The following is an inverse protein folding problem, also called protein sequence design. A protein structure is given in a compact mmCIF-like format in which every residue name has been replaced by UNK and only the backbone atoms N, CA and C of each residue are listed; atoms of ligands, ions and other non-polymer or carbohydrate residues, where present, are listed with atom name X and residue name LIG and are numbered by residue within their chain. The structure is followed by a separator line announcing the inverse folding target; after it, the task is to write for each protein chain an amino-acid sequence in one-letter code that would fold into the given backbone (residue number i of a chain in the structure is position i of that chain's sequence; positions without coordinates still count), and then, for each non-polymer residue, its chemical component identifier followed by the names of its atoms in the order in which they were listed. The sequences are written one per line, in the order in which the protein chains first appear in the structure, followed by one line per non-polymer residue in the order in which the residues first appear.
data_IF_895379184822
#
_entry.id   IF_895379184822
#
_cell.length_a   1.000
_cell.length_b   1.000
_cell.length_c   1.000
_cell.angle_alpha   90.00
_cell.angle_beta   90.00
_cell.angle_gamma   90.00
#
_symmetry.space_group_name_H-M   'P 1'
#
loop_
_entity.id
_entity.type
_entity.pdbx_description
1 polymer ?
#
# COMPACT_ATOMS: atom_id res chain seq x y z
N UNK A 1 8.42 -3.55 10.46
CA UNK A 1 8.73 -4.67 10.12
C UNK A 1 9.43 -4.59 8.23
N UNK A 2 9.10 -3.77 7.08
CA UNK A 2 9.42 -3.76 5.80
C UNK A 2 11.03 -4.01 5.47
N UNK A 3 11.85 -4.17 7.05
CA UNK A 3 13.17 -4.12 6.84
C UNK A 3 13.45 -5.58 7.26
N UNK A 4 12.56 -7.11 7.21
CA UNK A 4 13.52 -7.91 7.94
C UNK A 4 13.90 -8.65 6.73
N UNK A 5 13.21 -8.52 5.96
CA UNK A 5 13.92 -8.85 4.01
C UNK A 5 14.30 -7.94 3.55
N UNK A 6 14.94 -7.64 2.84
CA UNK A 6 15.29 -6.25 2.44
C UNK A 6 15.87 -6.71 0.94
N UNK A 7 16.29 -7.42 0.52
CA UNK A 7 17.23 -8.17 -1.04
C UNK A 7 15.92 -7.88 -2.06
N UNK A 8 16.29 -7.39 -2.79
CA UNK A 8 15.46 -7.32 -4.07
C UNK A 8 15.47 -8.55 -4.72
N UNK A 9 16.04 -9.57 -4.85
CA UNK A 9 15.95 -10.40 -5.35
C UNK A 9 14.98 -11.78 -4.14
N UNK A 10 14.95 -11.58 -2.99
CA UNK A 10 14.66 -12.39 -2.02
C UNK A 10 13.22 -11.83 -2.37
N UNK A 11 12.84 -11.05 -2.42
CA UNK A 11 11.55 -10.59 -2.27
C UNK A 11 10.93 -10.62 -3.18
N UNK A 12 11.57 -10.24 -4.37
CA UNK A 12 10.76 -10.97 -5.75
C UNK A 12 10.48 -12.75 -5.74
N UNK A 13 11.86 -12.85 -5.27
CA UNK A 13 11.70 -14.87 -5.61
C UNK A 13 9.94 -14.94 -4.12
N UNK A 14 9.87 -14.19 -3.70
CA UNK A 14 8.49 -14.91 -2.34
C UNK A 14 7.57 -14.24 -2.74
N UNK A 15 7.13 -13.28 -3.65
CA UNK A 15 6.07 -12.68 -4.32
C UNK A 15 5.76 -13.52 -5.44
N UNK A 16 6.46 -14.02 -6.15
CA UNK A 16 6.46 -15.05 -7.65
C UNK A 16 6.01 -16.47 -6.86
N UNK A 17 6.43 -17.19 -5.37
CA UNK A 17 5.94 -18.01 -4.71
C UNK A 17 4.51 -18.03 -3.99
N UNK A 18 4.31 -16.63 -3.25
CA UNK A 18 2.90 -16.39 -2.08
C UNK A 18 2.12 -15.86 -3.15
N UNK A 19 2.45 -14.88 -3.84
CA UNK A 19 1.30 -14.70 -4.61
C UNK A 19 0.31 -14.91 -5.43
N UNK A 20 0.74 -15.95 -6.08
CA UNK A 20 -0.17 -17.53 -6.90
C UNK A 20 -0.78 -17.78 -5.94
N UNK A 21 -0.60 -18.28 -4.37
CA UNK A 21 -1.04 -19.39 -3.65
C UNK A 21 -2.18 -18.31 -2.60
N UNK A 22 -2.09 -17.03 -2.51
CA UNK A 22 -3.30 -16.51 -1.97
C UNK A 22 -4.62 -16.49 -2.73
N UNK A 23 -5.39 -16.48 -2.00
CA UNK A 23 -6.68 -16.58 -2.26
C UNK A 23 -6.93 -15.71 -3.23
N UNK A 24 -7.64 -15.59 -4.11
CA UNK A 24 -8.08 -14.36 -5.10
C UNK A 24 -9.29 -13.83 -4.73
N UNK A 25 -9.74 -14.33 -3.95
CA UNK A 25 -11.34 -13.30 -2.38
C UNK A 25 -10.19 -13.33 -1.12
N UNK A 26 -8.81 -13.29 -1.34
CA UNK A 26 -8.35 -12.60 0.08
C UNK A 26 -8.60 -11.57 1.04
N UNK A 27 -8.08 -11.25 1.82
CA UNK A 27 -8.97 -9.97 2.62
C UNK A 27 -7.98 -8.45 2.18
N UNK A 28 -8.94 -7.31 1.98
CA UNK A 28 -8.20 -6.38 1.22
C UNK A 28 -6.76 -6.19 1.90
N UNK A 29 -6.29 -5.87 3.39
CA UNK A 29 -5.27 -6.30 3.52
C UNK A 29 -3.68 -6.77 2.93
N UNK A 30 -4.12 -7.92 2.47
CA UNK A 30 -3.50 -8.54 1.89
C UNK A 30 -2.78 -8.13 0.48
N UNK A 31 -4.21 -7.63 -0.47
CA UNK A 31 -3.81 -7.09 -1.57
C UNK A 31 -2.88 -5.51 -0.94
N UNK A 32 -2.74 -5.19 -0.10
CA UNK A 32 -2.36 -4.15 0.35
C UNK A 32 -0.88 -3.97 0.41
N UNK A 33 -0.16 -4.94 1.10
CA UNK A 33 0.85 -5.58 1.51
C UNK A 33 1.93 -5.83 -0.31
N UNK A 34 1.26 -6.51 -1.17
CA UNK A 34 1.73 -7.05 -2.47
C UNK A 34 1.69 -5.88 -2.91
N UNK A 35 0.90 -4.81 -2.86
CA UNK A 35 0.75 -2.94 -3.78
C UNK A 35 2.76 -2.71 -3.33
N UNK A 36 2.46 -2.68 -2.23
CA UNK A 36 3.53 -2.50 -1.31
C UNK A 36 4.88 -2.93 -2.02
N UNK A 37 5.38 -3.92 -1.51
CA UNK A 37 6.22 -4.99 -2.07
C UNK A 37 6.22 -4.49 -3.77
N UNK A 38 5.32 -4.57 -4.76
CA UNK A 38 6.01 -4.67 -5.82
C UNK A 38 5.90 -3.41 -6.35
N UNK A 39 5.62 -2.04 -5.61
CA UNK A 39 5.68 -0.66 -5.46
C UNK A 39 7.54 -0.16 -5.07
N UNK A 40 8.08 -1.46 -4.15
CA UNK A 40 9.48 -1.00 -3.92
C UNK A 40 9.99 -2.13 -4.69
N UNK A 41 9.56 -2.75 -5.42
CA UNK A 41 10.56 -3.38 -6.66
C UNK A 41 10.33 -2.44 -8.44
N UNK A 42 9.73 -1.49 -7.84
CA UNK A 42 9.49 -0.63 -9.54
C UNK A 42 8.73 -1.16 -10.27
N UNK A 43 7.88 -2.46 -10.08
CA UNK A 43 6.48 -2.93 -10.35
C UNK A 43 5.31 -2.17 -10.49
N UNK A 44 5.44 -0.83 -11.04
CA UNK A 44 4.53 0.48 -10.84
C UNK A 44 2.95 -0.72 -11.46
N UNK A 45 2.96 -1.09 -12.49
CA UNK A 45 1.22 -1.29 -13.38
C UNK A 45 0.97 -2.03 -12.68
N UNK A 46 1.51 -3.50 -11.66
CA UNK A 46 1.01 -4.33 -11.09
C UNK A 46 0.91 -3.88 -9.73
N UNK A 47 1.50 -3.14 -9.25
CA UNK A 47 1.38 -2.20 -7.63
C UNK A 47 -0.26 -1.67 -7.61
N UNK A 48 -0.17 -1.00 -9.21
CA UNK A 48 -1.49 -0.31 -8.97
C UNK A 48 -2.88 -0.72 -9.09
N UNK A 49 -2.62 -2.27 -9.87
CA UNK A 49 -3.68 -2.98 -10.15
C UNK A 49 -3.79 -3.91 -8.96
N UNK A 50 -2.81 -4.19 -7.70
CA UNK A 50 -3.33 -4.66 -6.18
C UNK A 50 -3.86 -3.24 -5.62
N UNK A 51 -3.59 -1.94 -5.47
CA UNK A 51 -3.83 -1.44 -4.81
C UNK A 51 -5.68 -0.90 -5.20
N UNK A 52 -5.79 -1.02 -6.33
CA UNK A 52 -7.02 -1.14 -6.42
C UNK A 52 -8.02 -2.09 -5.89
N UNK A 53 -7.49 -3.15 -6.18
CA UNK A 53 -8.46 -4.49 -5.43
C UNK A 53 -8.01 -4.51 -3.70
N UNK A 54 -6.91 -3.66 -3.09
CA UNK A 54 -6.70 -3.70 -1.81
C UNK A 54 -7.79 -2.84 -1.35
N UNK A 55 -8.90 -2.03 -1.75
CA UNK A 55 -9.73 -1.26 -0.96
C UNK A 55 -11.23 -0.89 -1.88
N UNK A 56 -11.17 -1.10 -2.82
CA UNK A 56 -12.25 -0.65 -3.88
C UNK A 56 -13.03 -1.99 -4.20
N UNK A 57 -13.41 -2.75 -3.76
CA UNK A 57 -14.34 -3.62 -3.35
C UNK A 57 -15.02 -3.96 -2.38
N UNK A 58 -14.34 -3.40 -1.63
CA UNK A 58 -14.59 -3.37 -0.10
C UNK A 58 -15.65 -1.55 0.14
N UNK A 59 -15.44 -0.99 -0.79
CA UNK A 59 -16.13 0.39 -0.73
C UNK A 59 -17.75 -0.20 -0.58
N UNK A 60 -18.22 0.75 0.65
CA UNK A 60 -19.85 0.81 0.76
C UNK A 60 -20.20 2.43 0.43
N UNK A 61 -21.37 2.19 -0.53
CA UNK A 61 -21.99 3.67 -0.13
C UNK A 61 -22.72 4.18 0.68
N UNK A 62 -22.99 5.39 0.75
CA UNK A 62 -22.72 6.60 0.38
C UNK A 62 -21.24 7.04 0.34
N UNK A 63 -20.91 6.59 1.55
CA UNK A 63 -19.14 7.29 2.02
C UNK A 63 -18.35 6.48 1.56
N UNK A 64 -18.24 5.56 1.28
CA UNK A 64 -17.21 4.31 0.49
C UNK A 64 -16.33 3.93 1.70
N UNK A 65 -17.00 4.25 2.62
CA UNK A 65 -16.72 3.08 3.89
C UNK A 65 -16.23 2.12 3.73
N UNK A 66 -15.25 1.13 4.18
CA UNK A 66 -14.56 0.16 4.01
C UNK A 66 -15.42 -1.30 4.99
N UNK A 67 -15.73 -1.91 4.15
CA UNK A 67 -16.48 -3.57 4.28
C UNK A 67 -15.68 -4.35 5.07
N UNK A 68 -15.36 -5.24 6.01
CA UNK A 68 -14.56 -6.63 6.37
C UNK A 68 -14.46 -7.28 4.32
N UNK A 69 -15.24 -7.91 3.82
CA UNK A 69 -15.18 -8.39 2.87
C UNK A 69 -15.31 -7.70 1.37
N UNK A 70 -14.93 -8.20 0.33
CA UNK A 70 -14.95 -7.29 -0.72
C UNK A 70 -16.87 -8.03 -0.96
N UNK A 71 -18.01 -6.60 -1.64
CA UNK A 71 -18.86 -6.61 -1.49
C UNK A 71 -19.75 -6.70 -0.27
N UNK A 72 -19.16 -6.60 0.54
CA UNK A 72 -19.79 -7.05 2.40
C UNK A 72 -20.86 -5.67 2.34
N UNK A 73 -21.71 -5.08 3.47
CA UNK A 73 -21.83 -4.69 3.91
C UNK A 73 -21.38 -3.80 5.08
N UNK A 74 -20.98 -4.46 5.49
CA UNK A 74 -21.20 -4.17 7.44
C UNK A 74 -19.65 -3.17 7.89
N UNK A 75 -19.47 -2.11 8.07
CA UNK A 75 -18.45 -1.10 8.07
C UNK A 75 -18.16 -1.25 9.60
N UNK A 76 -17.28 -0.55 10.47
CA UNK A 76 -16.09 -0.27 9.37
C UNK A 76 -14.49 -1.06 9.44
N UNK A 77 -14.15 -1.45 8.53
CA UNK A 77 -13.09 -2.07 8.74
C UNK A 77 -11.59 -1.69 8.98
N UNK A 78 -11.45 -1.47 9.98
CA UNK A 78 -9.98 -0.66 10.48
C UNK A 78 -8.62 -1.47 9.59
N UNK A 79 -8.75 -2.61 9.60
CA UNK A 79 -7.23 -3.39 9.48
C UNK A 79 -7.01 -2.97 7.78
N UNK A 80 -8.68 -3.61 6.72
CA UNK A 80 -8.36 -3.00 5.67
C UNK A 80 -7.77 -1.54 5.69
N UNK A 81 -8.57 -0.45 6.02
CA UNK A 81 -8.32 1.19 5.92
C UNK A 81 -6.96 1.59 6.08
N UNK A 82 -6.38 0.82 7.13
CA UNK A 82 -5.12 0.41 7.60
C UNK A 82 -4.07 0.61 6.79
N UNK A 83 -4.65 -1.06 6.13
CA UNK A 83 -3.39 -1.14 4.89
C UNK A 83 -3.43 -0.21 3.84
N UNK A 84 -4.60 -0.04 3.37
CA UNK A 84 -4.75 1.11 2.28
C UNK A 84 -3.68 2.13 2.64
N UNK A 85 -4.02 2.68 4.15
CA UNK A 85 -3.15 4.06 4.13
C UNK A 85 -2.06 3.81 4.34
N UNK A 86 -1.08 2.49 4.73
CA UNK A 86 0.13 1.67 4.56
C UNK A 86 0.46 1.82 3.43
N UNK A 87 -0.15 1.48 2.32
CA UNK A 87 0.47 1.58 0.88
C UNK A 87 0.57 3.06 0.23
N UNK A 88 -0.35 4.30 0.96
CA UNK A 88 -0.36 5.63 0.54
C UNK A 88 0.96 6.32 0.99
N UNK A 89 1.39 5.83 2.44
CA UNK A 89 2.24 6.42 3.43
C UNK A 89 3.79 5.28 2.62
N UNK A 90 3.83 4.00 3.08
CA UNK A 90 5.09 3.74 2.73
C UNK A 90 5.48 2.59 1.63
N UNK A 91 4.62 2.66 0.90
CA UNK A 91 4.47 2.26 -0.44
C UNK A 91 4.89 3.79 -1.19
N UNK A 92 3.74 3.95 -2.11
CA UNK A 92 3.87 5.04 -2.78
C UNK A 92 4.01 6.39 -2.61
N UNK A 93 4.13 6.57 -1.43
CA UNK A 93 4.87 7.71 -0.82
C UNK A 93 6.27 7.69 -0.09
N UNK A 94 6.47 6.43 -0.47
CA UNK A 94 8.21 6.36 0.43
C UNK A 94 8.55 6.35 1.74
N UNK A 95 7.52 6.81 2.59
CA UNK A 95 7.93 7.06 3.51
C UNK A 95 8.32 5.95 4.30
N UNK A 96 9.68 5.89 5.21
CA UNK A 96 9.84 5.37 6.23
C UNK A 96 10.59 5.36 7.84
N UNK A 97 10.66 4.62 8.38
CA UNK A 97 10.92 5.10 9.97
C UNK A 97 12.14 4.18 10.17
N UNK A 98 13.20 5.34 10.84
CA UNK A 98 14.61 5.05 10.85
C UNK A 98 14.59 5.28 12.42
N UNK A 99 16.20 4.63 12.62
CA UNK A 99 16.32 5.43 14.15
C UNK A 99 16.54 6.82 14.06
N UNK A 100 17.17 7.21 12.69
CA UNK A 100 17.45 8.79 12.84
C UNK A 100 15.66 9.48 12.10
N UNK A 101 14.67 9.20 12.37
CA UNK A 101 13.73 9.72 12.08
C UNK A 101 12.93 9.34 10.86
N UNK A 102 12.09 9.88 10.16
CA UNK A 102 11.18 9.39 8.81
C UNK A 102 12.73 10.18 7.83
N UNK A 103 12.62 8.94 6.63
CA UNK A 103 13.07 9.18 5.44
C UNK A 103 12.39 8.75 4.29
N UNK A 104 12.27 9.53 3.43
CA UNK A 104 11.62 8.98 2.15
C UNK A 104 12.64 8.34 0.84
N UNK A 105 11.97 7.17 0.94
CA UNK A 105 12.73 6.12 -0.26
C UNK A 105 12.19 6.72 -1.87
N UNK A 106 13.16 6.77 -2.79
CA UNK A 106 12.34 6.87 -4.15
C UNK A 106 11.79 5.81 -4.50
N UNK A 107 10.29 6.20 -4.67
CA UNK A 107 9.37 5.66 -5.10
C UNK A 107 8.72 5.92 -6.65
N UNK A 108 7.44 5.34 -7.01
CA UNK A 108 6.86 5.96 -7.87
C UNK A 108 5.30 5.68 -7.42
N UNK A 109 4.09 6.59 -8.28
CA UNK A 109 3.11 6.96 -8.07
C UNK A 109 2.57 6.14 -9.31
N UNK A 110 0.76 5.78 -9.30
CA UNK A 110 0.49 5.25 -10.63
C UNK A 110 0.80 6.61 -11.93
N UNK A 111 0.65 6.01 -12.97
CA UNK A 111 0.65 7.07 -14.06
C UNK A 111 -0.44 8.14 -13.98
N UNK A 112 -1.48 7.94 -13.78
CA UNK A 112 -2.99 8.35 -13.88
C UNK A 112 -2.76 9.40 -12.98
N UNK A 113 -1.65 9.68 -11.77
CA UNK A 113 -1.78 10.72 -10.62
C UNK A 113 -0.37 11.50 -10.95
N UNK A 114 -0.88 12.98 -10.83
CA UNK A 114 0.13 14.08 -11.23
C UNK A 114 1.52 14.31 -9.64
N UNK A 115 0.56 13.54 -8.69
CA UNK A 115 1.45 13.75 -7.56
C UNK A 115 0.62 13.15 -6.40
N UNK A 116 1.42 12.71 -5.50
CA UNK A 116 0.76 12.52 -4.05
C UNK A 116 1.74 13.65 -3.23
N UNK A 117 0.78 13.98 -2.18
CA UNK A 117 1.50 15.28 -1.41
C UNK A 117 0.79 14.91 0.19
N UNK A 118 1.78 14.01 0.87
CA UNK A 118 1.79 13.53 2.06
C UNK A 118 2.30 15.16 2.92
N UNK A 119 1.40 15.67 4.45
CA UNK A 119 1.54 16.24 4.97
C UNK A 119 1.38 15.97 6.83
N UNK A 120 1.72 17.04 7.48
CA UNK A 120 2.39 16.58 8.56
C UNK A 120 2.88 15.58 9.24
N UNK A 121 3.93 15.06 8.75
CA UNK A 121 4.40 14.05 8.75
C UNK A 121 5.45 13.99 9.92
N UNK A 122 5.63 13.77 11.24
CA UNK A 122 6.86 13.34 12.40
C UNK A 122 6.47 14.73 12.95
N UNK A 123 7.00 14.86 13.86
CA UNK A 123 7.23 16.54 14.98
C UNK A 123 7.28 17.73 14.10
N UNK A 124 8.28 17.63 13.46
CA UNK A 124 8.20 18.86 12.49
C UNK A 124 6.91 19.01 11.42
N UNK A 125 6.23 18.03 11.33
CA UNK A 125 4.72 18.52 10.37
C UNK A 125 5.38 18.82 9.02
N UNK A 126 6.37 17.86 8.74
CA UNK A 126 7.24 18.06 7.29
C UNK A 126 6.12 17.29 5.99
N UNK A 127 6.21 17.97 4.81
CA UNK A 127 5.43 17.37 3.76
C UNK A 127 6.56 17.31 2.89
N UNK A 128 6.06 15.71 2.23
CA UNK A 128 6.36 15.03 1.38
C UNK A 128 5.64 15.45 0.08
N UNK A 129 6.28 15.22 -1.04
CA UNK A 129 5.86 14.81 -2.49
C UNK A 129 6.53 14.30 -3.12
N UNK A 130 5.54 13.48 -3.89
CA UNK A 130 6.37 12.69 -5.02
C UNK A 130 5.42 13.06 -6.28
N UNK A 131 5.92 13.11 -7.41
CA UNK A 131 5.64 13.05 -8.70
C UNK A 131 6.64 11.93 -9.91
#
# INVERSE_FOLDING_TARGET
PMKIVSDPVQIKKDLDYYESRMDVNGPAMSFAILTLLHNRLGNLEKATTLFDKSYLPNKVPPFGVLAETAGGTNPYFATGAGGFLQVLLSGFGGLDITPNGIVQLKTKIPTSWKSLTIKGIGVEKKTFVVK
#
